data_IF_126102106412
#
_entry.id   IF_126102106412
#
_cell.length_a   1.000
_cell.length_b   1.000
_cell.length_c   1.000
_cell.angle_alpha   90.00
_cell.angle_beta   90.00
_cell.angle_gamma   90.00
#
_symmetry.space_group_name_H-M   'P 1'
#
loop_
_entity.id
_entity.type
_entity.pdbx_description
1 polymer ?
#
# COMPACT_ATOMS: atom_id res chain seq x y z
N UNK A 1 11.67 14.91 12.04
CA UNK A 1 10.50 15.18 11.99
C UNK A 1 10.35 15.91 10.60
N UNK A 2 10.71 16.22 10.20
CA UNK A 2 10.54 16.81 8.34
C UNK A 2 10.52 15.41 7.39
N UNK A 3 11.11 14.12 7.92
CA UNK A 3 10.93 12.99 7.39
C UNK A 3 10.08 12.50 7.35
N UNK A 4 8.54 12.38 8.65
CA UNK A 4 7.40 12.18 8.63
C UNK A 4 6.48 12.70 7.76
N UNK A 5 6.93 14.21 7.38
CA UNK A 5 5.98 15.09 6.91
C UNK A 5 6.36 15.15 4.84
N UNK A 6 7.65 14.95 4.58
CA UNK A 6 8.60 14.87 3.04
C UNK A 6 7.71 13.67 2.50
N UNK A 7 7.39 12.44 4.06
CA UNK A 7 6.90 10.79 2.77
C UNK A 7 5.71 10.97 3.28
N UNK A 8 4.97 11.49 3.43
CA UNK A 8 3.26 11.92 3.49
C UNK A 8 2.90 12.51 2.62
N UNK A 9 3.50 13.85 2.04
CA UNK A 9 2.94 14.86 1.09
C UNK A 9 3.69 14.97 -0.15
N UNK A 10 5.35 14.75 -0.05
CA UNK A 10 6.41 15.33 -1.64
C UNK A 10 6.87 13.87 -1.72
N UNK A 11 7.12 12.55 -1.39
CA UNK A 11 7.75 11.47 -2.12
C UNK A 11 6.96 10.17 -1.53
N UNK A 12 5.11 10.13 -1.98
CA UNK A 12 4.71 9.36 -1.43
C UNK A 12 5.22 8.09 -2.69
N UNK A 13 5.58 6.60 -2.18
CA UNK A 13 5.93 5.15 -2.50
C UNK A 13 5.30 4.98 -3.79
N UNK A 14 4.12 4.68 -3.93
CA UNK A 14 3.54 4.29 -4.64
C UNK A 14 3.54 4.89 -6.44
N UNK A 15 3.22 6.30 -6.15
CA UNK A 15 3.16 7.61 -7.45
C UNK A 15 4.87 7.78 -7.47
N UNK A 16 5.44 7.91 -6.71
CA UNK A 16 6.70 8.18 -7.26
C UNK A 16 7.82 7.00 -7.46
N UNK A 17 7.81 6.18 -7.00
CA UNK A 17 8.92 5.03 -7.06
C UNK A 17 8.45 3.88 -8.03
N UNK A 18 6.82 3.89 -8.04
CA UNK A 18 6.29 2.86 -8.59
C UNK A 18 6.44 1.67 -8.49
N UNK A 19 6.71 1.19 -7.13
CA UNK A 19 6.71 -0.18 -6.69
C UNK A 19 5.47 0.09 -5.83
N UNK A 20 4.71 -1.41 -5.80
CA UNK A 20 3.76 -2.26 -5.13
C UNK A 20 2.07 -2.15 -5.75
N UNK A 21 2.29 -2.21 -7.42
CA UNK A 21 1.81 -1.83 -8.24
C UNK A 21 0.89 -3.50 -8.17
N UNK A 22 1.38 -4.45 -8.01
CA UNK A 22 0.80 -5.61 -8.00
C UNK A 22 -0.55 -5.29 -7.25
N UNK A 23 0.09 -5.49 -5.91
CA UNK A 23 -1.14 -5.69 -5.02
C UNK A 23 -2.30 -4.51 -5.02
N UNK A 24 -2.07 -3.65 -5.26
CA UNK A 24 -2.74 -2.10 -5.64
C UNK A 24 -3.74 -2.76 -6.70
N UNK A 25 -3.20 -2.70 -7.98
CA UNK A 25 -4.21 -3.29 -8.99
C UNK A 25 -5.10 -4.05 -8.77
N UNK A 26 -4.77 -4.97 -8.10
CA UNK A 26 -5.75 -6.55 -7.63
C UNK A 26 -7.05 -6.15 -7.08
N UNK A 27 -5.97 -5.24 -5.28
CA UNK A 27 -6.80 -5.78 -4.30
C UNK A 27 -8.08 -4.27 -4.47
N UNK A 28 -7.75 -3.15 -5.46
CA UNK A 28 -8.48 -2.10 -5.40
C UNK A 28 -9.90 -1.79 -6.17
N UNK A 29 -10.45 -3.34 -6.26
CA UNK A 29 -11.66 -3.25 -6.59
C UNK A 29 -13.30 -3.06 -5.48
N UNK A 30 -12.41 -3.10 -4.48
CA UNK A 30 -13.57 -3.28 -3.12
C UNK A 30 -12.23 -2.59 -2.40
N UNK A 31 -13.62 -1.47 -1.46
CA UNK A 31 -13.01 -0.48 -0.42
C UNK A 31 -12.48 -0.95 0.26
N UNK A 32 -13.18 -2.27 1.38
CA UNK A 32 -13.04 -3.33 2.45
C UNK A 32 -12.02 -3.37 2.50
N UNK A 33 -11.61 -4.65 1.42
CA UNK A 33 -10.72 -5.55 0.93
C UNK A 33 -9.09 -4.63 0.87
N UNK A 34 -9.54 -3.66 -0.10
CA UNK A 34 -8.31 -3.05 -0.19
C UNK A 34 -7.56 -2.01 0.98
N UNK A 35 -8.83 -1.86 1.79
CA UNK A 35 -8.20 -0.92 3.71
C UNK A 35 -7.40 -2.19 4.71
N UNK A 36 -7.99 -3.57 4.51
CA UNK A 36 -7.53 -4.59 5.23
C UNK A 36 -5.81 -4.47 4.89
N UNK A 37 -6.10 -4.78 3.34
CA UNK A 37 -5.20 -5.12 2.85
C UNK A 37 -4.09 -3.93 2.93
N UNK A 38 -4.12 -2.54 3.00
CA UNK A 38 -3.15 -1.95 3.54
C UNK A 38 -2.76 -1.74 4.53
N UNK A 39 -3.63 -2.18 5.91
CA UNK A 39 -3.22 -2.13 7.47
C UNK A 39 -2.86 -3.52 7.28
N UNK A 40 -2.73 -4.19 6.76
CA UNK A 40 -1.84 -5.58 6.86
C UNK A 40 -0.46 -5.01 6.47
N UNK A 41 -0.51 -4.71 5.16
CA UNK A 41 1.36 -4.19 4.56
C UNK A 41 1.90 -3.45 5.85
N UNK A 42 0.92 -2.46 6.39
CA UNK A 42 1.19 -1.52 7.26
C UNK A 42 2.67 -2.04 8.28
N UNK A 43 1.63 -3.15 9.09
CA UNK A 43 2.19 -4.18 10.30
C UNK A 43 2.94 -5.41 9.61
N UNK A 44 3.17 -6.12 8.88
CA UNK A 44 3.98 -6.41 7.95
C UNK A 44 5.46 -5.83 7.81
N UNK A 45 5.05 -4.43 7.45
CA UNK A 45 5.93 -3.04 6.90
C UNK A 45 6.82 -2.97 7.99
N UNK A 46 6.31 -2.73 9.33
CA UNK A 46 6.78 -1.79 10.51
C UNK A 46 7.82 -3.47 11.29
N UNK A 47 7.22 -4.34 11.15
CA UNK A 47 7.77 -5.39 11.83
C UNK A 47 8.91 -6.09 11.21
N UNK A 48 8.29 -6.05 10.02
CA UNK A 48 9.77 -6.87 9.38
C UNK A 48 10.80 -5.69 9.01
N UNK A 49 10.89 -4.63 9.02
CA UNK A 49 11.84 -3.57 8.98
C UNK A 49 12.23 -3.74 10.55
N UNK A 50 11.89 -3.25 11.40
CA UNK A 50 12.65 -3.54 12.73
C UNK A 50 13.49 -4.75 12.89
N UNK A 51 12.97 -5.74 12.93
CA UNK A 51 13.47 -7.26 12.57
C UNK A 51 14.88 -7.22 11.76
N UNK A 52 14.60 -6.83 10.28
CA UNK A 52 15.73 -6.79 9.56
C UNK A 52 17.18 -5.54 10.29
N UNK A 53 16.62 -4.54 10.44
CA UNK A 53 17.42 -3.83 11.27
C UNK A 53 18.22 -3.62 12.55
N UNK A 54 17.56 -5.26 13.19
CA UNK A 54 18.20 -5.93 14.27
C UNK A 54 19.51 -6.72 14.03
N UNK A 55 18.67 -8.11 13.12
CA UNK A 55 19.85 -9.14 12.64
C UNK A 55 20.94 -8.54 11.14
N UNK A 56 20.64 -7.15 10.44
CA UNK A 56 22.05 -6.47 9.82
C UNK A 56 22.84 -7.32 9.87
N UNK A 57 23.59 -7.24 11.30
CA UNK A 57 24.93 -7.62 12.02
C UNK A 57 25.39 -8.69 11.43
N UNK A 58 24.44 -10.10 11.58
CA UNK A 58 24.61 -11.33 11.45
C UNK A 58 24.31 -11.78 9.56
N UNK A 59 23.67 -10.77 8.96
CA UNK A 59 23.36 -11.33 7.32
C UNK A 59 24.52 -10.99 6.53
N UNK A 60 24.94 -12.02 5.90
CA UNK A 60 26.17 -11.92 4.91
C UNK A 60 25.23 -11.48 3.59
N UNK A 61 25.55 -10.54 2.83
CA UNK A 61 25.30 -9.91 1.58
C UNK A 61 24.95 -10.63 0.73
N UNK A 62 25.41 -11.69 0.39
CA UNK A 62 25.59 -12.57 -0.64
C UNK A 62 23.83 -13.37 -0.44
N UNK A 63 23.51 -13.42 0.76
CA UNK A 63 22.10 -14.24 0.87
C UNK A 63 20.80 -13.24 1.51
N UNK A 64 21.29 -12.02 1.43
CA UNK A 64 20.32 -10.84 1.99
C UNK A 64 18.91 -11.29 1.74
N UNK A 65 18.63 -11.38 0.31
CA UNK A 65 17.15 -11.09 -0.14
C UNK A 65 16.51 -12.59 0.38
N UNK A 66 16.84 -13.68 0.61
CA UNK A 66 16.04 -14.80 0.78
C UNK A 66 15.69 -14.65 2.15
N UNK A 67 16.62 -13.94 2.90
CA UNK A 67 16.47 -13.98 4.33
C UNK A 67 15.51 -12.52 5.02
N UNK A 68 15.09 -11.71 3.73
CA UNK A 68 14.31 -10.65 3.91
C UNK A 68 13.08 -11.05 3.74
N UNK A 69 13.11 -12.18 3.06
CA UNK A 69 12.11 -12.69 2.14
C UNK A 69 11.49 -13.82 3.54
N UNK A 70 11.97 -14.91 4.14
CA UNK A 70 11.71 -15.37 5.19
C UNK A 70 11.24 -14.32 6.37
N UNK A 71 12.10 -13.54 6.87
CA UNK A 71 11.17 -12.68 7.35
C UNK A 71 9.73 -12.16 7.44
N UNK A 72 9.76 -11.55 6.19
CA UNK A 72 8.80 -11.31 6.20
C UNK A 72 7.77 -12.45 5.86
N UNK A 73 7.77 -13.58 5.47
CA UNK A 73 7.05 -14.41 5.05
C UNK A 73 6.59 -14.96 6.68
N UNK A 74 7.16 -15.30 7.20
CA UNK A 74 6.37 -15.76 8.86
C UNK A 74 5.90 -14.61 9.46
N UNK A 75 5.89 -12.97 9.43
CA UNK A 75 5.05 -12.06 9.54
C UNK A 75 3.30 -11.93 8.91
N UNK A 76 3.54 -12.43 7.64
CA UNK A 76 2.52 -12.35 6.49
C UNK A 76 1.60 -13.69 6.78
N UNK A 77 2.27 -14.74 7.02
CA UNK A 77 1.83 -16.00 8.00
C UNK A 77 0.92 -15.69 9.34
N UNK A 78 1.17 -15.03 10.13
CA UNK A 78 0.97 -14.64 11.06
C UNK A 78 -0.21 -13.78 11.05
N UNK A 79 -0.64 -12.93 10.11
CA UNK A 79 -1.39 -12.36 9.96
C UNK A 79 -2.52 -13.11 9.39
N UNK A 80 -1.88 -13.91 8.32
CA UNK A 80 -2.71 -14.78 7.60
C UNK A 80 -3.63 -15.78 9.04
N UNK A 81 -3.36 -15.91 10.06
CA UNK A 81 -3.73 -16.78 11.12
C UNK A 81 -4.98 -16.31 11.38
N UNK A 82 -4.00 -14.63 11.78
CA UNK A 82 -5.23 -13.73 13.03
C UNK A 82 -6.22 -13.24 11.96
N UNK A 83 -6.29 -12.97 10.42
CA UNK A 83 -7.38 -12.94 9.78
C UNK A 83 -8.50 -13.98 9.93
N UNK A 84 -7.78 -15.31 9.67
CA UNK A 84 -8.63 -16.57 9.66
C UNK A 84 -9.38 -16.59 11.11
N UNK A 85 -8.89 -16.52 11.69
CA UNK A 85 -9.58 -16.61 13.02
C UNK A 85 -10.43 -15.63 13.73
N UNK A 86 -10.26 -14.19 13.48
CA UNK A 86 -11.02 -12.82 14.05
C UNK A 86 -11.97 -12.35 13.04
N UNK A 87 -11.77 -12.33 11.55
CA UNK A 87 -12.49 -11.65 10.18
C UNK A 87 -12.57 -12.84 9.04
N UNK A 88 -13.18 -13.95 9.47
CA UNK A 88 -13.60 -15.37 8.08
C UNK A 88 -14.08 -13.98 7.03
N UNK A 89 -15.29 -13.04 6.90
CA UNK A 89 -16.11 -12.72 5.98
C UNK A 89 -15.02 -12.27 5.21
N UNK A 90 -14.12 -11.28 5.63
CA UNK A 90 -12.77 -10.45 4.97
C UNK A 90 -11.83 -11.16 4.43
N UNK A 91 -11.31 -12.52 5.32
CA UNK A 91 -10.49 -13.67 4.67
C UNK A 91 -11.07 -14.37 3.58
N UNK A 92 -12.13 -14.55 3.68
CA UNK A 92 -12.49 -15.24 2.20
C UNK A 92 -12.47 -14.62 0.83
N UNK A 93 -12.48 -13.14 0.84
CA UNK A 93 -11.98 -12.95 -0.63
C UNK A 93 -10.68 -12.35 -0.11
N UNK A 94 -10.47 -11.84 0.59
CA UNK A 94 -8.56 -11.64 1.12
C UNK A 94 -7.50 -12.76 1.15
N UNK A 95 -7.76 -13.76 1.61
CA UNK A 95 -6.88 -15.07 1.86
C UNK A 95 -6.15 -15.30 0.42
N UNK A 96 -7.15 -15.17 -0.23
CA UNK A 96 -5.88 -15.27 -2.21
C UNK A 96 -5.00 -14.08 -2.27
N UNK A 97 -5.09 -13.35 -1.82
CA UNK A 97 -4.32 -12.21 -1.75
C UNK A 97 -3.00 -11.61 -0.86
N UNK A 98 -3.07 -12.84 0.38
CA UNK A 98 -2.21 -12.51 1.48
C UNK A 98 -0.68 -12.80 0.82
N UNK A 99 -0.87 -13.54 0.38
CA UNK A 99 0.85 -14.26 -0.23
C UNK A 99 1.43 -13.30 -0.88
N UNK A 100 0.47 -12.05 -1.60
CA UNK A 100 1.15 -11.40 -2.51
C UNK A 100 2.04 -10.14 -1.58
N UNK A 101 1.34 -10.34 -0.19
CA UNK A 101 2.10 -9.16 0.77
C UNK A 101 3.63 -9.78 0.94
N UNK A 102 3.88 -11.18 0.89
CA UNK A 102 5.31 -11.62 0.50
C UNK A 102 6.19 -11.46 -0.22
N UNK A 103 5.79 -11.09 -1.58
CA UNK A 103 6.44 -10.81 -2.46
C UNK A 103 6.09 -8.86 -3.47
N UNK A 104 5.63 -8.47 -2.52
CA UNK A 104 5.23 -7.03 -2.27
C UNK A 104 6.80 -5.99 -2.60
N UNK A 105 7.17 -5.58 -3.83
CA UNK A 105 8.05 -4.98 -3.80
C UNK A 105 7.63 -3.81 -3.27
N UNK A 106 7.08 -3.31 -2.02
CA UNK A 106 7.18 -1.98 -1.05
C UNK A 106 7.69 -2.80 0.05
N UNK A 107 7.80 -3.78 0.25
CA UNK A 107 8.11 -4.27 1.23
C UNK A 107 9.37 -4.84 1.73
N UNK A 108 10.04 -5.45 0.95
CA UNK A 108 11.52 -6.27 0.05
C UNK A 108 12.10 -4.91 -0.35
N UNK A 109 11.67 -3.34 -1.07
CA UNK A 109 12.59 -2.56 -1.28
C UNK A 109 12.60 -2.25 -0.06
N UNK A 110 11.96 -1.37 0.86
CA UNK A 110 11.95 -0.62 2.02
C UNK A 110 13.05 -1.02 2.94
N UNK A 111 12.73 -2.76 3.03
CA UNK A 111 13.79 -3.75 3.89
C UNK A 111 15.15 -3.49 3.32
N UNK A 112 15.56 -3.63 2.02
CA UNK A 112 16.38 -3.35 1.47
C UNK A 112 17.68 -2.02 1.74
N UNK A 113 16.69 -0.97 0.80
CA UNK A 113 17.62 0.13 0.77
C UNK A 113 17.21 0.84 2.11
N UNK A 114 16.73 1.03 3.18
CA UNK A 114 16.20 1.56 4.42
C UNK A 114 16.82 0.69 5.83
N UNK A 115 15.78 -0.32 5.83
CA UNK A 115 15.58 -1.41 6.91
C UNK A 115 17.55 -1.61 7.14
N UNK A 116 18.16 -2.22 6.48
CA UNK A 116 19.46 -2.62 6.65
C UNK A 116 20.71 -1.61 6.93
N UNK A 117 20.40 -0.08 6.26
CA UNK A 117 21.20 0.43 6.37
C UNK A 117 21.24 1.48 7.19
N UNK A 118 19.65 1.69 8.59
CA UNK A 118 19.18 2.25 9.25
C UNK A 118 19.34 1.55 10.60
N UNK A 119 19.33 2.24 11.68
CA UNK A 119 18.78 1.88 13.22
C UNK A 119 17.36 1.34 13.50
N UNK A 120 17.08 0.45 14.19
CA UNK A 120 15.54 0.25 14.35
C UNK A 120 14.45 1.27 14.63
N UNK A 121 14.50 2.27 14.91
CA UNK A 121 13.79 3.13 15.43
C UNK A 121 13.15 4.05 14.24
N UNK A 122 14.49 4.42 13.48
CA UNK A 122 14.54 5.24 11.76
C UNK A 122 13.57 3.87 11.23
N UNK A 123 14.05 2.66 11.27
CA UNK A 123 13.72 1.86 10.22
C UNK A 123 11.65 1.49 11.09
N UNK A 124 10.85 1.50 11.55
CA UNK A 124 10.06 1.76 12.25
C UNK A 124 9.35 3.10 11.75
N UNK A 125 9.60 4.03 12.01
CA UNK A 125 9.24 5.18 11.29
C UNK A 125 9.03 5.14 9.77
N UNK A 126 10.16 4.76 8.87
CA UNK A 126 9.78 4.54 8.00
C UNK A 126 8.90 3.16 7.42
N UNK A 127 8.48 2.17 7.94
CA UNK A 127 7.66 1.55 7.73
C UNK A 127 6.06 1.79 8.12
N UNK A 128 6.31 2.62 9.08
CA UNK A 128 4.97 3.39 9.33
C UNK A 128 4.88 4.41 8.29
N UNK A 129 5.55 5.34 8.05
CA UNK A 129 5.30 6.20 6.82
C UNK A 129 5.03 5.59 5.61
N UNK A 130 6.11 4.81 5.00
CA UNK A 130 5.53 4.43 3.90
C UNK A 130 4.37 3.26 3.52
N UNK A 131 3.87 2.56 4.60
CA UNK A 131 2.69 2.23 4.69
C UNK A 131 1.24 2.29 4.78
N UNK A 132 1.46 3.67 5.24
CA UNK A 132 0.58 4.95 5.43
C UNK A 132 0.32 5.20 3.67
N UNK A 133 1.20 5.89 3.58
CA UNK A 133 1.08 6.23 2.04
C UNK A 133 0.89 4.99 1.29
N UNK A 134 1.36 4.17 1.52
CA UNK A 134 0.44 2.79 0.55
C UNK A 134 -0.64 2.62 0.43
N UNK A 135 -1.36 2.46 1.65
CA UNK A 135 -2.66 2.23 2.22
C UNK A 135 -3.80 4.11 2.02
N UNK A 136 -3.24 4.90 2.02
CA UNK A 136 -3.92 5.95 1.58
C UNK A 136 -4.25 5.92 -0.12
N UNK A 137 -3.41 5.54 -0.37
CA UNK A 137 -3.08 5.36 -2.66
C UNK A 137 -4.01 4.65 -3.01
N UNK A 138 -4.20 3.10 -2.28
CA UNK A 138 -5.19 2.13 -1.79
C UNK A 138 -6.32 2.49 -1.80
N UNK A 139 -6.75 2.99 -0.78
CA UNK A 139 -7.49 3.87 -0.06
C UNK A 139 -8.60 4.69 -1.37
N UNK A 140 -7.74 5.23 -1.88
CA UNK A 140 -8.32 6.38 -2.47
C UNK A 140 -8.47 5.55 -3.89
N UNK A 141 -7.60 4.80 -4.83
CA UNK A 141 -7.84 3.81 -5.58
C UNK A 141 -9.05 3.37 -5.85
N UNK A 142 -9.50 2.56 -4.66
CA UNK A 142 -10.62 1.69 -4.26
C UNK A 142 -11.74 2.80 -4.74
N UNK A 143 -11.98 3.39 -3.68
CA UNK A 143 -13.04 4.47 -3.70
C UNK A 143 -13.20 4.69 -4.98
N UNK A 144 -12.41 5.42 -5.99
CA UNK A 144 -12.78 5.70 -7.26
C UNK A 144 -13.11 4.40 -8.48
N UNK A 145 -12.79 3.34 -7.88
CA UNK A 145 -13.15 2.11 -8.59
C UNK A 145 -14.11 1.51 -8.39
N UNK A 146 -14.31 2.19 -6.95
CA UNK A 146 -15.97 0.78 -6.77
C UNK A 146 -16.75 2.00 -7.30
N UNK A 147 -16.89 3.41 -6.44
CA UNK A 147 -17.27 4.50 -6.69
C UNK A 147 -18.66 4.47 -8.70
N UNK A 148 -17.14 4.44 -9.52
CA UNK A 148 -17.26 4.58 -10.56
C UNK A 148 -17.62 3.34 -11.49
N UNK A 149 -17.38 2.05 -10.53
CA UNK A 149 -17.50 0.65 -11.23
C UNK A 149 -18.61 0.12 -11.21
N UNK A 150 -18.66 0.02 -9.57
CA UNK A 150 -20.18 -0.63 -9.74
C UNK A 150 -21.66 0.31 -8.95
N UNK A 151 -21.45 1.74 -8.95
CA UNK A 151 -22.14 2.86 -8.94
C UNK A 151 -22.57 2.67 -7.41
N UNK A 152 -21.82 2.36 -6.80
CA UNK A 152 -21.94 2.00 -4.67
C UNK A 152 -20.66 2.04 -4.49
N UNK A 153 -20.91 2.75 -3.18
CA UNK A 153 -19.48 2.61 -1.74
C UNK A 153 -20.08 1.62 -1.19
N UNK A 154 -19.80 0.81 -0.61
CA UNK A 154 -20.03 -0.07 0.15
C UNK A 154 -19.35 -0.27 1.16
N UNK A 155 -19.51 -0.15 2.46
CA UNK A 155 -18.76 -0.58 3.44
C UNK A 155 -19.58 -0.49 4.70
N UNK A 156 -18.63 -2.02 5.48
CA UNK A 156 -19.54 -2.72 6.83
C UNK A 156 -20.82 -2.90 6.08
N UNK A 157 -21.11 -3.53 5.02
CA UNK A 157 -22.45 -3.94 5.24
C UNK A 157 -23.39 -2.60 4.96
N UNK A 158 -22.77 -1.26 4.80
CA UNK A 158 -24.07 0.14 4.50
C UNK A 158 -23.72 0.75 3.82
N UNK A 159 -24.13 1.01 2.33
CA UNK A 159 -23.99 1.79 1.58
C UNK A 159 -23.85 3.49 1.99
N UNK A 160 -22.92 3.68 1.74
CA UNK A 160 -22.53 5.23 1.77
C UNK A 160 -22.84 6.20 1.04
N UNK A 161 -23.35 5.80 -0.57
CA UNK A 161 -23.51 6.34 -1.32
C UNK A 161 -23.72 5.94 -2.84
N UNK A 162 -25.34 5.89 -2.99
CA UNK A 162 -25.86 5.01 -4.50
C UNK A 162 -25.87 5.80 -5.41
N UNK A 163 -25.57 5.69 -6.59
CA UNK A 163 -25.90 6.09 -7.90
C UNK A 163 -27.44 6.08 -8.22
N UNK A 164 -27.98 6.91 -8.99
CA UNK A 164 -29.57 6.25 -9.15
C UNK A 164 -29.49 5.21 -10.01
N UNK A 165 -30.19 4.42 -10.09
CA UNK A 165 -30.53 2.57 -11.28
C UNK A 165 -30.27 2.86 -12.51
N UNK A 166 -30.48 4.56 -13.06
CA UNK A 166 -29.81 4.32 -14.60
C UNK A 166 -28.10 4.57 -14.51
N UNK A 167 -27.04 4.36 -13.97
CA UNK A 167 -25.69 3.97 -14.20
C UNK A 167 -25.60 2.78 -14.55
N UNK A 168 -25.21 2.35 -16.10
CA UNK A 168 -25.00 1.37 -16.24
C UNK A 168 -23.11 1.16 -15.96
N UNK A 169 -22.84 0.78 -15.10
CA UNK A 169 -21.43 0.79 -14.56
C UNK A 169 -20.70 0.21 -15.71
N UNK A 170 -19.56 1.02 -16.28
CA UNK A 170 -18.80 0.45 -17.31
C UNK A 170 -17.62 -0.35 -16.85
N UNK A 171 -18.19 -1.71 -16.94
CA UNK A 171 -17.30 -2.78 -16.56
C UNK A 171 -15.68 -2.82 -16.63
N UNK A 172 -15.02 -1.83 -18.20
CA UNK A 172 -13.46 -1.45 -18.04
C UNK A 172 -13.37 -0.77 -17.05
N UNK A 173 -13.75 -0.29 -15.86
CA UNK A 173 -13.10 0.47 -14.92
C UNK A 173 -13.28 -0.60 -13.61
N UNK A 174 -13.80 -1.35 -13.55
CA UNK A 174 -13.48 -2.78 -12.90
C UNK A 174 -12.38 -3.66 -13.10
N UNK A 175 -12.28 -4.08 -14.35
CA UNK A 175 -10.93 -4.77 -14.81
C UNK A 175 -9.65 -4.19 -14.70
N UNK A 176 -8.43 -4.83 -15.07
CA UNK A 176 -7.14 -3.98 -15.30
C UNK A 176 -6.93 -2.99 -15.25
N UNK A 177 -7.06 -2.99 -17.07
CA UNK A 177 -6.92 -1.54 -17.63
C UNK A 177 -7.62 0.02 -16.64
N UNK A 178 -8.92 -0.59 -16.57
CA UNK A 178 -9.17 0.67 -15.68
C UNK A 178 -8.16 1.33 -14.74
N UNK A 179 -7.72 -0.09 -14.04
CA UNK A 179 -6.36 0.18 -12.70
C UNK A 179 -5.18 1.07 -13.10
N UNK A 180 -4.80 0.85 -14.68
CA UNK A 180 -3.94 1.17 -15.05
C UNK A 180 -4.16 2.66 -15.09
N UNK A 181 -5.05 3.02 -15.93
CA UNK A 181 -5.76 4.30 -16.22
C UNK A 181 -6.09 5.56 -15.04
N UNK A 182 -6.42 4.71 -13.92
CA UNK A 182 -6.80 5.54 -12.92
C UNK A 182 -5.35 5.85 -11.66
N UNK A 183 -4.57 4.75 -12.04
CA UNK A 183 -3.14 4.53 -11.57
C UNK A 183 -2.26 6.20 -12.11
N UNK A 184 -2.41 6.14 -13.32
CA UNK A 184 -1.61 7.29 -14.67
C UNK A 184 -2.25 8.35 -14.11
N UNK A 185 -3.77 8.40 -13.86
CA UNK A 185 -4.12 9.86 -13.61
C UNK A 185 -3.94 10.20 -12.36
N UNK A 186 -3.77 9.68 -11.41
CA UNK A 186 -3.87 10.28 -9.81
C UNK A 186 -1.90 10.26 -9.86
N UNK A 187 -1.40 9.48 -10.51
CA UNK A 187 0.18 9.87 -10.93
C UNK A 187 0.06 11.42 -11.86
N UNK A 188 -0.29 11.40 -12.34
CA UNK A 188 -0.67 12.86 -12.88
C UNK A 188 -0.71 13.81 -12.30
N UNK A 189 -1.78 13.96 -11.41
CA UNK A 189 -2.42 14.76 -10.51
C UNK A 189 -1.32 15.25 -9.40
N UNK A 190 -0.92 14.18 -8.64
CA UNK A 190 0.20 14.17 -7.59
C UNK A 190 1.10 15.07 -8.12
N UNK A 191 1.77 14.20 -9.40
CA UNK A 191 3.04 15.42 -10.14
C UNK A 191 2.78 16.91 -10.38
N UNK A 192 1.23 17.28 -10.90
CA UNK A 192 1.23 18.35 -10.92
C UNK A 192 0.85 19.81 -9.44
N UNK A 193 0.42 18.59 -8.38
CA UNK A 193 0.58 19.12 -7.19
C UNK A 193 1.90 19.34 -6.74
N UNK A 194 2.58 18.79 -6.83
CA UNK A 194 4.56 18.52 -6.53
C UNK A 194 4.83 19.24 -7.11
N UNK A 195 4.53 19.79 -8.44
CA UNK A 195 5.27 21.36 -8.95
C UNK A 195 4.54 22.43 -8.71
N UNK A 196 3.73 22.39 -8.40
CA UNK A 196 2.90 23.36 -7.73
C UNK A 196 3.86 23.78 -6.55
N UNK A 197 3.70 22.99 -5.59
CA UNK A 197 4.20 23.21 -3.88
C UNK A 197 5.63 23.59 -4.49
N UNK A 198 6.67 22.83 -5.20
CA UNK A 198 8.20 23.30 -5.31
C UNK A 198 7.73 24.77 -5.79
N UNK A 199 7.11 25.01 -7.25
CA UNK A 199 6.94 26.53 -7.50
C UNK A 199 6.52 27.72 -6.28
N UNK A 200 6.18 27.41 -5.24
CA UNK A 200 5.80 28.02 -4.48
C UNK A 200 7.02 28.28 -3.09
N UNK A 201 7.71 26.98 -3.02
CA UNK A 201 8.78 27.29 -1.75
C UNK A 201 9.78 28.07 -2.93
N UNK A 202 10.14 28.08 -4.19
CA UNK A 202 10.90 29.01 -5.10
C UNK A 202 10.52 30.18 -5.27
N UNK A 203 9.31 30.40 -4.54
CA UNK A 203 9.23 31.85 -4.27
C UNK A 203 9.43 32.42 -3.05
N UNK A 204 9.01 31.34 -2.18
CA UNK A 204 9.10 31.87 -0.64
C UNK A 204 10.84 32.10 -0.36
N UNK A 205 12.25 31.40 -0.96
CA UNK A 205 13.32 32.00 -0.83
C UNK A 205 13.57 32.49 -1.94
#
# INVERSE_FOLDING_TARGET
MKTLLDGLALENPLMVLMIGLCSACAVSTKFEGSFFMGVAVIFVLVMSNVIIAAIRKFIPDEVRIPIFIVVIASFVTIVDLVMKAYVPTIYAFLGVWIPLIVVNCIVLGRAEAFAYHNGILLSAADGLGMGIGYTIILSIMSVIRELFGTGQLQFLGATLVKFPDAYAPPNILVLFPGAFILFGLLMAGNLEINKRIRAAERRAA
#
